data_IF_217165704988
#
_entry.id   IF_217165704988
#
_cell.length_a   1.000
_cell.length_b   1.000
_cell.length_c   1.000
_cell.angle_alpha   90.00
_cell.angle_beta   90.00
_cell.angle_gamma   90.00
#
_symmetry.space_group_name_H-M   'P 1'
#
loop_
_entity.id
_entity.type
_entity.pdbx_description
1 polymer ?
#
# COMPACT_ATOMS: atom_id res chain seq x y z
N UNK A 1 12.22 -25.41 15.61
CA UNK A 1 12.16 -24.85 14.18
C UNK A 1 11.22 -24.20 14.56
N UNK A 2 9.87 -24.83 13.91
CA UNK A 2 8.72 -23.72 13.42
C UNK A 2 8.04 -23.38 14.60
N UNK A 3 8.37 -23.79 16.06
CA UNK A 3 7.52 -23.06 17.00
C UNK A 3 8.40 -21.67 17.55
N UNK A 4 9.98 -21.50 17.23
CA UNK A 4 10.47 -20.31 17.09
C UNK A 4 10.37 -18.84 16.41
N UNK A 5 10.02 -19.56 15.19
CA UNK A 5 9.39 -18.94 14.03
C UNK A 5 8.23 -18.81 14.51
N UNK A 6 7.20 -19.32 14.55
CA UNK A 6 5.73 -18.36 15.28
C UNK A 6 5.76 -17.41 16.43
N UNK A 7 6.71 -18.15 17.55
CA UNK A 7 6.93 -17.01 18.85
C UNK A 7 7.55 -15.77 18.72
N UNK A 8 8.30 -15.87 17.89
CA UNK A 8 9.20 -14.55 17.26
C UNK A 8 8.42 -13.52 16.21
N UNK A 9 7.86 -14.51 14.97
CA UNK A 9 6.61 -13.34 14.54
C UNK A 9 5.83 -12.45 15.48
N UNK A 10 5.09 -13.47 16.29
CA UNK A 10 3.36 -13.07 17.30
C UNK A 10 4.78 -12.04 18.03
N UNK A 11 5.83 -12.22 18.76
CA UNK A 11 6.49 -11.40 19.32
C UNK A 11 6.78 -9.72 18.63
N UNK A 12 7.41 -10.14 17.59
CA UNK A 12 7.70 -8.99 16.59
C UNK A 12 6.27 -8.15 16.22
N UNK A 13 5.05 -8.45 16.43
CA UNK A 13 3.99 -8.35 15.19
C UNK A 13 3.02 -7.15 16.58
N UNK A 14 3.58 -8.32 17.97
CA UNK A 14 2.72 -7.43 19.17
C UNK A 14 3.74 -6.13 19.89
N UNK A 15 4.92 -6.07 19.72
CA UNK A 15 5.87 -4.85 19.63
C UNK A 15 5.29 -3.65 18.55
N UNK A 16 5.47 -4.10 17.04
CA UNK A 16 4.56 -3.26 16.03
C UNK A 16 3.46 -2.85 16.40
N UNK A 17 2.62 -4.00 16.90
CA UNK A 17 0.94 -3.25 17.10
C UNK A 17 0.80 -2.12 17.84
N UNK A 18 1.54 -1.76 18.85
CA UNK A 18 0.88 -0.29 18.93
C UNK A 18 1.60 1.03 18.43
N UNK A 19 3.12 0.73 18.14
CA UNK A 19 3.88 1.57 17.17
C UNK A 19 3.04 2.28 15.95
N UNK A 20 2.89 1.16 15.12
CA UNK A 20 2.14 1.39 14.11
C UNK A 20 0.94 1.70 13.99
N UNK A 21 0.07 1.43 14.67
CA UNK A 21 -1.40 1.73 15.02
C UNK A 21 -1.54 3.16 15.86
N UNK A 22 -0.77 3.85 16.38
CA UNK A 22 -0.23 5.01 16.99
C UNK A 22 0.55 5.91 15.40
N UNK A 23 1.08 5.33 14.79
CA UNK A 23 1.73 5.84 13.67
C UNK A 23 0.58 5.96 12.28
N UNK A 24 0.16 5.05 12.17
CA UNK A 24 -1.31 5.14 11.14
C UNK A 24 -2.24 6.56 11.46
N UNK A 25 -2.67 5.90 13.31
CA UNK A 25 -3.79 6.87 13.50
C UNK A 25 -2.99 8.48 13.32
N UNK A 26 -1.71 9.03 13.36
CA UNK A 26 -1.60 10.31 13.41
C UNK A 26 -1.34 10.57 11.97
N UNK A 27 -0.74 10.11 10.84
CA UNK A 27 -0.74 10.10 9.67
C UNK A 27 -1.88 10.25 9.12
N UNK A 28 -3.05 9.52 9.21
CA UNK A 28 -4.02 9.82 9.31
C UNK A 28 -5.03 10.85 9.66
N UNK A 29 -4.85 11.28 11.18
CA UNK A 29 -5.55 12.59 11.72
C UNK A 29 -4.59 13.50 11.98
N UNK A 30 -3.49 13.19 11.23
CA UNK A 30 -2.64 15.04 11.29
C UNK A 30 -3.30 16.00 10.64
N UNK A 31 -3.16 17.15 11.21
CA UNK A 31 -3.35 18.59 10.18
C UNK A 31 -2.67 19.05 8.99
N UNK A 32 -1.44 18.91 9.60
CA UNK A 32 -0.08 19.57 8.98
C UNK A 32 0.05 18.75 7.01
N UNK A 33 -0.10 19.03 6.02
CA UNK A 33 0.37 18.98 4.87
C UNK A 33 2.19 19.10 4.88
N UNK A 34 2.77 18.09 4.01
CA UNK A 34 4.17 18.23 3.77
C UNK A 34 3.91 18.98 2.37
N UNK A 35 5.40 19.67 1.80
CA UNK A 35 5.36 20.14 0.17
C UNK A 35 4.80 19.16 -1.02
N UNK A 36 5.34 17.86 -0.40
CA UNK A 36 4.95 17.02 -1.71
C UNK A 36 3.09 16.85 -1.54
N UNK A 37 2.60 16.23 -0.44
CA UNK A 37 1.37 16.51 -0.38
C UNK A 37 0.40 17.64 -0.44
N UNK A 38 0.61 18.92 -0.54
CA UNK A 38 0.35 20.02 -1.45
C UNK A 38 0.49 20.07 -2.78
N UNK A 39 2.17 19.84 -3.35
CA UNK A 39 1.78 19.25 -5.08
C UNK A 39 0.70 18.25 -5.72
N UNK A 40 0.53 17.30 -4.71
CA UNK A 40 -0.31 16.57 -4.77
C UNK A 40 -1.68 16.97 -5.31
N UNK A 41 -2.22 17.50 -4.10
CA UNK A 41 -3.36 17.48 -4.10
C UNK A 41 -3.96 19.33 -4.77
N UNK A 42 -2.95 19.99 -5.29
CA UNK A 42 -2.95 20.74 -6.67
C UNK A 42 -3.20 19.77 -7.70
N UNK A 43 -2.19 18.83 -7.85
CA UNK A 43 -2.57 18.56 -9.73
C UNK A 43 -3.66 17.94 -9.39
N UNK A 44 -4.02 17.23 -8.49
CA UNK A 44 -5.85 16.62 -8.35
C UNK A 44 -6.87 18.05 -8.13
N UNK A 45 -6.05 18.83 -8.29
CA UNK A 45 -7.64 20.26 -7.36
C UNK A 45 -8.31 19.71 -6.19
N UNK A 46 -7.53 18.69 -5.47
CA UNK A 46 -8.58 18.85 -4.18
C UNK A 46 -8.00 20.21 -3.15
N UNK A 47 -9.63 20.16 -2.33
CA UNK A 47 -9.05 21.45 -0.83
C UNK A 47 -8.85 20.74 -0.09
N UNK A 48 -7.64 20.24 0.35
CA UNK A 48 -7.03 19.39 1.70
C UNK A 48 -8.24 19.83 3.14
N UNK A 49 -8.57 21.08 3.29
CA UNK A 49 -9.41 21.36 4.07
C UNK A 49 -10.45 21.02 4.02
N UNK A 50 -11.21 21.13 3.22
CA UNK A 50 -12.46 20.77 3.15
C UNK A 50 -12.68 18.93 3.80
N UNK A 51 -13.85 19.29 4.32
CA UNK A 51 -14.64 17.28 4.34
C UNK A 51 -15.48 17.12 2.97
N UNK A 52 -16.11 15.86 3.52
CA UNK A 52 -16.73 14.83 2.53
C UNK A 52 -17.55 14.31 3.16
N UNK A 53 -19.13 14.47 2.78
CA UNK A 53 -20.06 13.38 3.04
C UNK A 53 -19.66 12.21 2.38
N UNK A 54 -19.69 11.19 3.25
CA UNK A 54 -19.81 9.32 2.39
C UNK A 54 -20.17 9.45 1.17
N UNK A 55 -21.41 9.53 0.77
CA UNK A 55 -21.35 9.96 -1.22
C UNK A 55 -20.40 10.43 -1.70
N UNK A 56 -19.83 11.10 -1.27
CA UNK A 56 -18.63 12.45 -2.09
C UNK A 56 -17.46 11.38 -1.63
N UNK A 57 -17.04 10.50 -0.59
CA UNK A 57 -16.01 10.08 -0.31
C UNK A 57 -16.40 8.55 -1.56
N UNK A 58 -17.09 8.33 -1.20
CA UNK A 58 -17.66 6.95 -2.11
C UNK A 58 -17.19 7.12 -3.66
N UNK A 59 -17.83 8.17 -4.20
CA UNK A 59 -17.94 8.40 -5.53
C UNK A 59 -16.09 8.53 -5.84
N UNK A 60 -15.26 9.39 -4.77
CA UNK A 60 -14.04 9.69 -4.98
C UNK A 60 -13.64 8.09 -4.80
N UNK A 61 -13.94 7.32 -4.48
CA UNK A 61 -12.81 5.81 -4.32
C UNK A 61 -13.43 5.41 -5.98
N UNK A 62 -14.41 4.89 -6.13
CA UNK A 62 -14.91 4.43 -7.22
C UNK A 62 -14.42 5.16 -8.73
N UNK A 63 -14.14 6.76 -8.51
CA UNK A 63 -13.60 7.12 -10.15
C UNK A 63 -12.44 7.36 -10.08
N UNK A 64 -11.43 7.40 -8.69
CA UNK A 64 -10.02 6.44 -8.59
C UNK A 64 -9.46 5.42 -9.27
N UNK A 65 -10.42 4.20 -8.81
CA UNK A 65 -10.70 2.72 -9.05
C UNK A 65 -10.76 2.77 -10.58
N UNK A 66 -12.01 3.16 -10.98
CA UNK A 66 -12.01 3.33 -12.35
C UNK A 66 -11.07 4.05 -13.61
N UNK A 67 -10.50 5.52 -12.97
CA UNK A 67 -9.14 5.62 -13.79
C UNK A 67 -8.10 5.15 -13.46
N UNK A 68 -7.62 4.48 -12.68
CA UNK A 68 -6.88 3.44 -12.32
C UNK A 68 -6.78 1.95 -13.29
N UNK A 69 -8.19 1.90 -13.34
CA UNK A 69 -8.58 0.31 -14.48
C UNK A 69 -7.73 0.71 -15.67
N UNK A 70 -8.37 2.10 -16.02
CA UNK A 70 -8.53 2.60 -17.48
C UNK A 70 -6.95 2.75 -17.79
N UNK A 71 -5.91 3.11 -16.90
CA UNK A 71 -4.94 3.75 -17.08
C UNK A 71 -3.60 2.31 -17.51
N UNK A 72 -4.24 1.29 -15.85
CA UNK A 72 -3.07 0.19 -16.31
C UNK A 72 -3.43 -0.50 -16.98
N UNK A 73 -4.76 -0.79 -17.85
CA UNK A 73 -5.29 -1.54 -18.85
C UNK A 73 -4.31 -0.77 -20.57
N UNK A 74 -4.42 0.65 -20.38
CA UNK A 74 -4.18 1.25 -21.31
C UNK A 74 -2.47 0.84 -21.65
N UNK A 75 -1.66 1.40 -20.38
CA UNK A 75 -0.58 1.03 -20.05
C UNK A 75 0.21 -0.14 -20.13
N UNK A 76 -0.49 -1.85 -20.28
CA UNK A 76 -0.21 -2.72 -20.63
C UNK A 76 -0.06 -2.75 -22.06
N UNK A 77 -1.78 -2.70 -22.37
CA UNK A 77 -1.82 -2.60 -23.79
C UNK A 77 -0.82 -1.80 -24.87
N UNK A 78 0.16 -0.60 -24.32
CA UNK A 78 1.33 -0.32 -25.21
C UNK A 78 2.33 -0.56 -24.59
N UNK A 79 2.81 -1.56 -23.72
CA UNK A 79 3.87 -2.16 -23.12
C UNK A 79 4.95 -1.91 -24.22
N UNK A 80 4.71 -2.51 -25.40
CA UNK A 80 5.98 -2.35 -26.38
C UNK A 80 6.05 -1.07 -27.06
N UNK A 81 5.88 -0.04 -27.00
CA UNK A 81 5.86 0.93 -27.38
C UNK A 81 6.60 1.95 -26.34
N UNK A 82 6.93 1.53 -25.10
CA UNK A 82 6.98 2.27 -23.99
C UNK A 82 8.87 2.23 -24.04
N UNK A 83 9.21 3.46 -23.20
CA UNK A 83 10.56 3.36 -23.10
C UNK A 83 10.99 2.24 -21.96
N UNK A 84 12.20 1.61 -22.31
CA UNK A 84 12.79 0.40 -21.41
C UNK A 84 12.18 -0.85 -21.91
N UNK A 85 11.14 -1.03 -22.63
CA UNK A 85 10.77 -1.95 -23.72
C UNK A 85 11.81 -3.09 -23.43
N UNK A 86 11.05 -4.23 -23.47
CA UNK A 86 12.31 -5.10 -23.02
C UNK A 86 12.02 -6.03 -24.67
N UNK A 87 11.30 -5.43 -25.33
CA UNK A 87 10.88 -6.26 -26.99
C UNK A 87 9.92 -7.25 -26.67
N UNK A 88 9.05 -7.44 -25.59
CA UNK A 88 7.68 -7.80 -25.24
C UNK A 88 6.42 -7.41 -26.44
N UNK A 89 5.91 -8.13 -26.50
CA UNK A 89 4.80 -7.66 -27.23
C UNK A 89 3.68 -7.28 -26.12
N UNK A 90 3.22 -6.49 -26.81
CA UNK A 90 1.82 -5.40 -26.00
C UNK A 90 0.30 -7.34 -25.13
N UNK A 91 0.46 -7.20 -23.94
CA UNK A 91 -0.26 -7.83 -23.20
C UNK A 91 -1.67 -8.06 -23.65
N UNK A 92 -2.28 -9.25 -23.98
CA UNK A 92 -3.43 -9.25 -25.20
C UNK A 92 -4.47 -8.99 -24.31
N UNK A 93 -5.77 -7.87 -24.93
CA UNK A 93 -6.78 -7.77 -24.64
C UNK A 93 -7.32 -8.23 -23.29
N UNK A 94 -7.76 -9.62 -23.31
CA UNK A 94 -8.31 -9.89 -21.98
C UNK A 94 -7.25 -10.32 -20.49
N UNK A 95 -6.22 -10.31 -21.11
CA UNK A 95 -5.24 -10.37 -19.91
C UNK A 95 -4.84 -9.25 -19.05
N UNK A 96 -5.07 -8.45 -20.14
CA UNK A 96 -4.84 -6.64 -19.87
C UNK A 96 -5.65 -6.35 -18.83
N UNK A 97 -7.42 -6.72 -19.45
CA UNK A 97 -8.48 -6.29 -18.89
C UNK A 97 -8.42 -6.64 -17.39
N UNK A 98 -8.55 -8.19 -17.56
CA UNK A 98 -8.02 -9.24 -15.82
C UNK A 98 -7.25 -8.54 -14.68
N UNK A 99 -5.70 -8.17 -15.48
CA UNK A 99 -4.74 -7.75 -14.60
C UNK A 99 -5.23 -6.49 -14.05
N UNK A 100 -5.78 -5.16 -14.62
CA UNK A 100 -5.91 -3.88 -14.61
C UNK A 100 -6.60 -4.13 -13.59
N UNK A 101 -7.67 -4.88 -13.47
CA UNK A 101 -8.87 -4.94 -12.51
C UNK A 101 -8.26 -5.53 -10.95
N UNK A 102 -7.43 -6.54 -11.73
CA UNK A 102 -7.04 -7.66 -10.18
C UNK A 102 -5.93 -6.52 -9.45
N UNK A 103 -5.38 -5.86 -9.98
CA UNK A 103 -4.35 -4.94 -9.42
C UNK A 103 -5.46 -3.59 -8.38
N UNK A 104 -5.81 -3.27 -9.27
CA UNK A 104 -6.86 -2.51 -8.69
C UNK A 104 -7.24 -2.59 -7.46
N UNK A 105 -8.21 -4.16 -7.78
CA UNK A 105 -8.98 -4.59 -6.46
C UNK A 105 -8.28 -5.56 -5.74
N UNK A 106 -7.04 -4.73 -5.62
CA UNK A 106 -6.01 -5.71 -4.63
C UNK A 106 -6.16 -7.30 -4.53
N UNK A 107 -6.51 -7.59 -5.54
CA UNK A 107 -6.76 -9.46 -5.52
C UNK A 107 -5.03 -9.32 -6.05
N UNK A 108 -4.88 -9.12 -7.31
CA UNK A 108 -3.64 -9.70 -8.06
C UNK A 108 -3.23 -10.74 -8.49
N UNK A 109 -4.52 -11.45 -8.71
CA UNK A 109 -4.71 -12.82 -10.08
C UNK A 109 -3.78 -12.30 -10.83
N UNK A 110 -3.13 -13.43 -11.50
CA UNK A 110 -2.50 -13.84 -12.59
C UNK A 110 -2.50 -14.38 -13.14
N UNK A 111 -3.09 -14.23 -15.05
CA UNK A 111 -3.62 -15.51 -15.68
C UNK A 111 -1.98 -15.62 -16.58
N UNK A 112 -0.74 -14.79 -16.41
CA UNK A 112 0.27 -14.66 -17.07
C UNK A 112 1.71 -15.16 -16.33
N UNK A 113 2.79 -15.59 -16.69
CA UNK A 113 3.99 -15.42 -16.12
C UNK A 113 4.91 -14.01 -16.55
N UNK A 114 4.88 -13.11 -15.05
CA UNK A 114 5.57 -12.12 -14.96
C UNK A 114 6.67 -11.87 -16.39
N UNK A 115 7.57 -12.86 -16.33
CA UNK A 115 8.94 -12.46 -16.66
C UNK A 115 8.71 -12.94 -17.84
N UNK A 116 8.03 -13.14 -18.98
CA UNK A 116 7.40 -13.65 -20.23
C UNK A 116 6.09 -12.94 -20.82
N UNK A 117 6.13 -12.14 -19.75
CA UNK A 117 4.38 -11.14 -20.21
C UNK A 117 4.72 -9.79 -20.27
N UNK A 118 5.58 -9.30 -18.75
CA UNK A 118 5.03 -8.02 -18.22
C UNK A 118 6.77 -7.27 -18.59
N UNK A 119 6.22 -6.02 -18.96
CA UNK A 119 7.97 -5.36 -19.22
C UNK A 119 7.88 -4.85 -17.71
N UNK A 120 9.36 -4.53 -17.17
CA UNK A 120 9.98 -3.72 -16.26
C UNK A 120 9.11 -3.09 -16.01
N UNK A 121 9.13 -2.09 -16.71
CA UNK A 121 8.19 -0.78 -16.50
C UNK A 121 6.88 -0.86 -16.43
N UNK A 122 5.76 -1.42 -17.10
CA UNK A 122 5.01 -2.19 -16.55
C UNK A 122 4.87 -2.93 -14.73
N UNK A 123 5.73 -3.72 -14.76
CA UNK A 123 5.63 -4.19 -13.04
C UNK A 123 6.20 -2.60 -12.44
N UNK A 124 6.98 -1.64 -12.60
CA UNK A 124 7.59 -0.79 -11.50
C UNK A 124 6.56 0.44 -11.54
N UNK A 125 5.32 1.09 -12.73
CA UNK A 125 4.90 2.10 -12.92
C UNK A 125 3.49 1.67 -13.21
N UNK A 126 3.19 0.34 -13.66
CA UNK A 126 2.09 -0.05 -13.53
C UNK A 126 1.60 -0.31 -12.30
N UNK A 127 1.74 -1.71 -12.07
CA UNK A 127 1.82 -2.98 -11.20
C UNK A 127 2.24 -2.50 -9.70
N UNK A 128 3.40 -2.20 -9.52
CA UNK A 128 3.60 -1.74 -8.54
C UNK A 128 3.05 -0.53 -7.61
N UNK A 129 2.73 0.35 -8.63
CA UNK A 129 1.98 1.71 -8.32
C UNK A 129 1.11 1.22 -7.65
N UNK A 130 -0.07 0.24 -8.32
CA UNK A 130 -1.44 -0.16 -8.51
C UNK A 130 -1.20 -0.53 -6.44
N UNK A 131 -0.33 -1.44 -6.44
CA UNK A 131 0.29 -2.13 -5.13
C UNK A 131 -0.21 -0.99 -3.98
N UNK A 132 0.57 -0.36 -4.33
CA UNK A 132 0.54 0.78 -3.16
C UNK A 132 -1.02 1.47 -2.94
N UNK A 133 -1.38 2.09 -4.44
CA UNK A 133 -3.22 2.77 -4.38
C UNK A 133 -3.84 2.01 -4.08
N UNK A 134 -4.22 0.54 -4.29
CA UNK A 134 -5.14 -0.29 -3.47
C UNK A 134 -4.87 -0.82 -2.23
N UNK A 135 -4.01 -0.76 -2.17
CA UNK A 135 -4.03 -1.11 -0.65
C UNK A 135 -4.26 0.30 0.45
N UNK A 136 -3.70 1.40 -0.20
CA UNK A 136 -4.09 2.83 -0.03
C UNK A 136 -5.84 3.18 0.51
N UNK A 137 -6.45 2.69 -1.25
CA UNK A 137 -7.93 3.00 -0.65
C UNK A 137 -8.32 2.07 0.08
N UNK A 138 -8.15 0.54 0.53
CA UNK A 138 -8.80 0.07 1.24
C UNK A 138 -8.07 0.53 3.32
N UNK A 139 -7.22 0.93 3.32
CA UNK A 139 -6.74 1.55 4.63
C UNK A 139 -7.93 2.96 4.43
N UNK A 140 -8.43 3.50 3.66
CA UNK A 140 -9.01 4.83 3.68
C UNK A 140 -9.94 4.81 3.92
N UNK A 141 -10.87 3.13 3.37
CA UNK A 141 -11.77 3.29 3.79
C UNK A 141 -12.00 2.42 5.21
N UNK A 142 -11.48 1.79 5.52
CA UNK A 142 -11.65 1.32 6.82
C UNK A 142 -11.01 2.74 7.76
N UNK A 143 -10.33 3.58 7.85
CA UNK A 143 -10.45 4.68 8.22
C UNK A 143 -11.96 5.86 8.28
N UNK A 144 -12.38 5.46 7.22
CA UNK A 144 -13.68 6.44 7.29
C UNK A 144 -15.04 5.34 8.01
N UNK A 145 -14.68 4.43 8.10
CA UNK A 145 -15.47 3.69 8.58
C UNK A 145 -15.56 3.66 10.23
N UNK A 146 -14.04 3.73 10.48
CA UNK A 146 -13.80 3.99 12.04
C UNK A 146 -14.17 5.73 12.64
N UNK A 147 -14.29 6.63 11.17
CA UNK A 147 -14.45 8.06 11.82
C UNK A 147 -15.70 8.08 11.81
N UNK A 148 -16.69 7.70 11.12
CA UNK A 148 -17.87 7.02 11.18
C UNK A 148 -18.51 6.74 12.93
N UNK A 149 -17.97 5.55 13.18
CA UNK A 149 -18.43 5.46 14.81
C UNK A 149 -17.90 6.14 15.61
N UNK A 150 -16.57 6.74 15.34
CA UNK A 150 -16.49 7.92 15.97
C UNK A 150 -16.71 9.15 16.62
N UNK A 151 -17.38 9.48 15.09
CA UNK A 151 -18.12 11.11 15.05
C UNK A 151 -19.31 11.14 15.46
N UNK A 152 -19.72 11.78 16.80
CA UNK A 152 -21.28 12.11 16.34
C UNK A 152 -21.93 13.24 15.76
N UNK A 153 -23.04 13.00 15.36
CA UNK A 153 -23.74 13.94 14.60
C UNK A 153 -23.84 14.87 13.77
N UNK A 154 -22.47 14.04 12.88
CA UNK A 154 -22.13 14.67 11.53
C UNK A 154 -22.29 13.74 10.07
N UNK A 155 -22.19 14.21 8.98
CA UNK A 155 -22.07 13.19 8.14
C UNK A 155 -21.06 13.74 6.88
N UNK A 156 -20.31 14.15 7.96
CA UNK A 156 -18.45 14.34 7.52
C UNK A 156 -17.76 13.09 7.63
N UNK A 157 -17.23 12.68 7.30
CA UNK A 157 -16.30 11.62 7.15
C UNK A 157 -14.87 11.63 6.63
N UNK A 158 -14.20 13.33 6.50
CA UNK A 158 -13.20 13.18 6.44
C UNK A 158 -12.80 13.44 4.66
N UNK A 159 -11.47 13.87 4.05
CA UNK A 159 -11.29 13.91 2.73
C UNK A 159 -10.86 12.53 2.01
N UNK A 160 -11.06 11.68 1.19
CA UNK A 160 -10.82 10.94 0.52
C UNK A 160 -9.27 10.80 -0.53
N UNK A 161 -8.98 11.77 -0.41
CA UNK A 161 -8.18 12.16 -1.24
C UNK A 161 -6.56 12.56 -0.73
N UNK A 162 -7.18 12.92 0.84
CA UNK A 162 -6.29 13.32 1.50
C UNK A 162 -5.64 12.03 2.63
N UNK A 163 -6.81 10.97 2.68
CA UNK A 163 -6.23 9.72 3.33
C UNK A 163 -5.67 8.96 2.69
N UNK A 164 -5.59 9.03 0.83
CA UNK A 164 -5.60 8.47 -0.14
C UNK A 164 -3.71 8.58 -0.09
N UNK A 165 -3.72 9.81 -0.15
CA UNK A 165 -2.20 10.62 -0.49
C UNK A 165 -1.40 10.43 0.85
N UNK A 166 -2.05 10.58 2.33
CA UNK A 166 -1.25 10.33 3.14
C UNK A 166 -1.17 9.04 3.44
N UNK A 167 -1.71 7.57 3.55
CA UNK A 167 -1.81 6.48 3.51
C UNK A 167 -0.56 6.04 2.82
N UNK A 168 -0.63 6.23 1.06
CA UNK A 168 0.54 5.89 0.53
C UNK A 168 1.75 6.82 0.82
N UNK A 169 2.17 7.92 1.16
CA UNK A 169 3.11 8.71 1.23
C UNK A 169 3.96 8.74 2.66
N UNK A 170 3.17 8.29 3.60
CA UNK A 170 3.68 8.51 4.79
C UNK A 170 3.50 7.17 5.42
N UNK A 171 3.14 6.19 5.20
CA UNK A 171 2.50 4.94 5.85
C UNK A 171 3.75 3.53 4.33
N UNK A 172 2.19 4.03 3.40
CA UNK A 172 3.08 2.58 2.21
C UNK A 172 4.61 2.08 2.10
N UNK A 173 4.67 4.05 1.49
CA UNK A 173 5.93 4.25 1.15
C UNK A 173 7.25 4.08 1.42
N UNK A 174 7.64 4.37 2.98
CA UNK A 174 8.61 4.21 3.79
C UNK A 174 8.53 3.33 4.58
N UNK A 175 7.47 2.64 4.55
CA UNK A 175 7.76 1.29 5.08
C UNK A 175 8.31 -0.12 3.85
N UNK A 176 7.33 0.29 2.85
CA UNK A 176 7.85 -0.39 1.77
C UNK A 176 9.50 -0.32 1.25
N UNK A 177 10.28 1.35 1.29
CA UNK A 177 10.87 1.23 1.01
C UNK A 177 11.69 0.49 1.58
N UNK A 178 11.91 0.68 3.03
CA UNK A 178 12.33 -0.01 4.62
C UNK A 178 12.58 -1.48 3.81
N UNK A 179 11.83 -2.04 3.82
CA UNK A 179 11.46 -3.91 3.58
C UNK A 179 12.16 -3.84 2.46
N UNK A 180 12.24 -3.06 0.98
CA UNK A 180 13.06 -3.45 0.38
C UNK A 180 14.22 -3.88 0.31
N UNK A 181 14.60 -2.71 0.87
CA UNK A 181 16.33 -2.79 1.89
C UNK A 181 16.49 -4.07 2.24
N UNK A 182 15.71 -4.15 3.21
CA UNK A 182 16.15 -5.64 3.97
C UNK A 182 15.81 -6.63 3.20
N UNK A 183 14.62 -6.85 2.02
CA UNK A 183 14.60 -7.84 1.06
C UNK A 183 16.14 -7.98 0.27
N UNK A 184 16.42 -6.95 -0.02
CA UNK A 184 17.59 -7.05 -0.96
C UNK A 184 18.91 -7.52 -0.11
N UNK A 185 19.42 -6.82 1.18
CA UNK A 185 19.95 -7.68 2.20
C UNK A 185 19.68 -9.08 1.76
N UNK A 186 18.22 -9.47 1.89
CA UNK A 186 18.25 -11.03 1.95
C UNK A 186 18.89 -11.40 0.51
N UNK A 187 18.61 -10.81 -0.21
CA UNK A 187 19.63 -11.41 -1.89
C UNK A 187 17.89 -11.65 -2.87
N UNK A 188 16.81 -10.78 -2.68
CA UNK A 188 16.08 -10.32 -3.29
C UNK A 188 16.47 -9.56 -4.66
N UNK A 189 16.38 -9.86 -5.37
CA UNK A 189 16.66 -8.71 -6.94
C UNK A 189 16.42 -7.48 -6.87
N UNK A 190 17.17 -6.30 -7.13
CA UNK A 190 16.82 -5.61 -7.52
C UNK A 190 17.73 -4.82 -8.61
N UNK A 191 17.40 -4.98 -9.97
CA UNK A 191 17.86 -4.27 -10.74
C UNK A 191 16.91 -3.86 -12.26
N UNK A 192 17.44 -3.76 -13.51
CA UNK A 192 16.63 -3.24 -14.73
C UNK A 192 17.04 -4.11 -15.76
N UNK A 193 18.38 -4.92 -15.48
CA UNK A 193 18.57 -5.78 -16.42
C UNK A 193 17.63 -6.75 -16.95
N UNK A 194 17.79 -6.92 -18.54
CA UNK A 194 16.71 -7.69 -18.91
C UNK A 194 17.02 -8.81 -19.04
N UNK A 195 17.66 -9.88 -18.39
CA UNK A 195 18.02 -11.06 -17.96
C UNK A 195 20.20 -11.32 -18.25
N UNK A 196 20.10 -12.46 -17.85
CA UNK A 196 21.74 -12.59 -18.12
C UNK A 196 21.57 -14.49 -18.41
N UNK A 197 22.45 -14.59 -19.73
CA UNK A 197 22.62 -16.02 -20.15
C UNK A 197 23.79 -16.48 -19.14
N UNK A 198 23.38 -17.80 -18.62
CA UNK A 198 24.70 -18.35 -18.37
C UNK A 198 24.31 -19.61 -18.96
N UNK A 199 25.94 -20.44 -19.48
CA UNK A 199 26.34 -22.26 -19.48
C UNK A 199 26.04 -22.79 -18.33
N UNK A 200 25.13 -23.46 -18.35
CA UNK A 200 25.67 -24.14 -17.37
C UNK A 200 26.80 -25.39 -16.79
N UNK A 201 26.52 -25.73 -15.76
CA UNK A 201 28.10 -26.94 -15.60
C UNK A 201 27.53 -28.11 -16.15
N UNK A 202 26.88 -28.49 -16.19
CA UNK A 202 26.39 -29.41 -17.74
C UNK A 202 26.63 -29.37 -19.00
N UNK A 203 26.79 -28.03 -19.49
CA UNK A 203 26.98 -27.32 -20.93
C UNK A 203 25.68 -26.88 -21.59
N UNK A 204 24.60 -26.69 -20.90
CA UNK A 204 23.26 -26.31 -21.33
C UNK A 204 23.27 -24.93 -21.28
N UNK A 205 22.39 -24.14 -21.67
CA UNK A 205 21.85 -22.83 -21.78
C UNK A 205 20.94 -22.35 -21.09
N UNK A 206 21.32 -21.56 -19.69
CA UNK A 206 20.09 -21.12 -19.39
C UNK A 206 19.94 -19.57 -19.07
N UNK A 207 18.93 -19.07 -19.15
CA UNK A 207 18.37 -17.35 -19.18
C UNK A 207 18.09 -17.24 -18.12
N UNK A 208 18.74 -16.33 -17.16
CA UNK A 208 18.30 -15.82 -15.74
C UNK A 208 17.53 -14.79 -15.73
N UNK A 209 16.13 -14.02 -15.13
CA UNK A 209 15.56 -13.39 -15.63
C UNK A 209 16.10 -12.61 -14.42
N UNK A 210 16.33 -11.08 -14.51
CA UNK A 210 16.57 -9.64 -14.06
C UNK A 210 15.31 -9.52 -13.30
N UNK A 211 15.38 -7.97 -12.69
CA UNK A 211 14.01 -7.25 -12.71
C UNK A 211 14.16 -6.08 -11.39
N UNK A 212 12.81 -5.44 -10.62
CA UNK A 212 12.94 -4.53 -10.12
C UNK A 212 12.41 -5.38 -8.85
N UNK A 213 12.34 -6.21 -8.16
CA UNK A 213 11.66 -7.53 -7.63
C UNK A 213 11.34 -6.99 -6.23
N UNK A 214 12.37 -6.16 -5.20
CA UNK A 214 12.41 -6.27 -4.35
C UNK A 214 11.78 -5.09 -3.84
N UNK A 215 11.62 -3.63 -4.30
CA UNK A 215 10.57 -3.33 -4.61
C UNK A 215 9.18 -3.43 -4.43
N UNK A 216 8.59 -4.27 -5.60
CA UNK A 216 7.61 -4.58 -5.92
C UNK A 216 7.15 -5.38 -4.84
N UNK A 217 8.19 -6.95 -4.22
CA UNK A 217 7.77 -7.50 -3.18
C UNK A 217 7.44 -6.86 -1.87
N UNK A 218 8.43 -6.18 -1.39
CA UNK A 218 7.82 -5.29 0.10
C UNK A 218 6.81 -4.33 0.24
N UNK A 219 6.33 -3.67 -1.40
CA UNK A 219 4.85 -3.59 -1.51
C UNK A 219 3.58 -4.37 -1.58
N UNK A 220 4.30 -5.23 -1.98
CA UNK A 220 2.99 -6.08 -2.12
C UNK A 220 2.69 -7.39 -0.93
N UNK A 221 3.87 -7.75 0.04
CA UNK A 221 3.66 -8.41 0.82
C UNK A 221 2.59 -7.04 2.04
N UNK A 222 3.44 -5.91 2.29
CA UNK A 222 2.94 -5.06 3.20
C UNK A 222 1.39 -4.67 3.06
N UNK A 223 1.17 -4.40 1.59
CA UNK A 223 0.07 -3.57 1.11
C UNK A 223 -1.40 -5.14 0.80
N UNK A 224 -1.04 -5.93 1.36
CA UNK A 224 -1.63 -7.29 1.33
C UNK A 224 -1.94 -7.58 -0.12
N UNK A 225 -1.15 -7.63 -1.00
CA UNK A 225 -1.59 -7.43 -2.68
C UNK A 225 -1.21 -9.08 -2.49
N UNK A 226 -1.84 -9.77 -4.05
CA UNK A 226 -1.33 -11.39 -3.83
C UNK A 226 -0.14 -11.41 -5.21
N UNK A 227 0.03 -10.05 -6.08
CA UNK A 227 0.76 -10.19 -7.54
C UNK A 227 2.35 -10.37 -7.29
N UNK A 228 2.90 -11.50 -7.57
CA UNK A 228 4.69 -11.87 -7.70
C UNK A 228 5.24 -11.09 -8.93
N UNK A 229 6.30 -10.91 -8.88
CA UNK A 229 7.44 -10.77 -10.28
C UNK A 229 6.78 -11.85 -10.80
N UNK A 230 7.44 -13.12 -10.60
CA UNK A 230 7.69 -14.29 -11.34
C UNK A 230 6.14 -14.65 -11.36
N UNK A 231 5.94 -15.97 -12.10
CA UNK A 231 4.82 -17.03 -12.28
C UNK A 231 4.98 -17.75 -11.18
N UNK A 232 5.78 -18.25 -10.30
CA UNK A 232 5.53 -18.43 -8.97
C UNK A 232 5.68 -17.79 -7.69
N UNK A 233 6.03 -16.58 -8.07
CA UNK A 233 5.74 -15.70 -7.04
C UNK A 233 6.76 -16.07 -5.87
N UNK A 234 6.07 -16.18 -4.43
CA UNK A 234 7.22 -16.12 -2.72
C UNK A 234 7.74 -17.20 -3.30
N UNK A 235 7.27 -18.09 -3.93
CA UNK A 235 8.33 -19.49 -4.11
C UNK A 235 9.48 -18.84 -4.84
N UNK A 236 9.78 -18.21 -6.11
CA UNK A 236 10.97 -17.70 -6.84
C UNK A 236 11.90 -17.64 -5.82
N UNK A 237 13.14 -17.96 -5.66
CA UNK A 237 14.23 -17.82 -5.34
C UNK A 237 14.52 -16.51 -5.12
N UNK A 238 14.38 -15.25 -6.36
CA UNK A 238 14.63 -14.11 -6.75
C UNK A 238 13.71 -13.40 -6.20
N UNK A 239 12.23 -14.02 -5.41
CA UNK A 239 11.22 -13.09 -4.73
C UNK A 239 11.65 -13.36 -3.46
N UNK A 240 12.09 -14.23 -3.16
CA UNK A 240 12.57 -15.36 -1.84
C UNK A 240 13.70 -16.08 -1.33
N UNK A 241 14.02 -15.69 -1.47
CA UNK A 241 15.59 -16.39 -1.07
C UNK A 241 15.84 -17.51 -0.36
N UNK A 242 15.53 -16.93 0.87
CA UNK A 242 15.67 -17.46 2.80
C UNK A 242 14.96 -18.11 3.80
N UNK A 243 14.97 -19.22 4.26
CA UNK A 243 13.87 -19.26 5.21
C UNK A 243 13.81 -17.67 6.35
N UNK A 244 15.03 -16.41 6.34
CA UNK A 244 14.65 -15.37 7.23
C UNK A 244 13.68 -14.03 6.04
N UNK A 245 13.58 -14.36 5.20
CA UNK A 245 12.94 -13.42 4.23
C UNK A 245 11.76 -13.67 3.86
N UNK A 246 11.13 -15.30 3.97
CA UNK A 246 10.01 -15.34 4.21
C UNK A 246 9.54 -15.15 5.67
N UNK A 247 10.50 -15.39 6.48
CA UNK A 247 9.73 -14.93 7.98
C UNK A 247 9.12 -13.34 7.78
N UNK A 248 10.00 -11.98 7.02
CA UNK A 248 10.01 -10.80 7.06
C UNK A 248 8.70 -10.35 6.31
N UNK A 249 8.70 -11.59 5.44
CA UNK A 249 7.43 -10.85 4.03
C UNK A 249 5.97 -11.64 4.47
N UNK A 250 6.00 -12.56 5.66
CA UNK A 250 5.04 -12.52 6.68
C UNK A 250 5.04 -11.77 7.30
N UNK A 251 5.82 -11.33 8.09
CA UNK A 251 5.89 -10.09 9.17
C UNK A 251 5.02 -8.89 8.34
N UNK A 252 5.49 -8.50 7.12
CA UNK A 252 5.17 -7.10 6.40
C UNK A 252 3.79 -7.41 6.15
N UNK A 253 3.07 -8.53 5.68
CA UNK A 253 1.94 -9.43 5.38
C UNK A 253 0.78 -8.86 6.65
N UNK A 254 0.99 -9.65 7.95
CA UNK A 254 0.64 -8.87 8.92
C UNK A 254 0.66 -7.93 9.86
N UNK A 255 1.61 -6.79 9.10
CA UNK A 255 2.03 -5.51 9.63
C UNK A 255 0.73 -4.48 10.15
N UNK A 256 0.11 -4.23 8.80
CA UNK A 256 -0.91 -3.28 9.03
C UNK A 256 -2.28 -3.77 9.53
N UNK A 257 -2.98 -5.08 8.80
CA UNK A 257 -4.08 -5.52 9.42
C UNK A 257 -3.93 -6.00 11.23
N UNK A 258 -3.00 -6.26 11.66
CA UNK A 258 -2.82 -6.93 12.93
C UNK A 258 -3.09 -4.76 13.89
N UNK A 259 -2.26 -4.01 13.13
CA UNK A 259 -2.15 -3.03 13.54
C UNK A 259 -3.41 -1.58 13.51
N UNK A 260 -3.68 -2.37 12.86
CA UNK A 260 -5.17 -1.20 12.58
C UNK A 260 -5.84 -1.24 13.46
N UNK A 261 -6.44 -2.18 14.21
CA UNK A 261 -7.69 -1.79 15.22
C UNK A 261 -6.80 -1.50 16.15
N UNK A 262 -5.38 -0.89 16.39
CA UNK A 262 -5.18 -0.41 17.70
C UNK A 262 -4.99 1.12 17.43
N UNK A 263 -5.21 1.34 16.05
CA UNK A 263 -5.37 2.88 15.77
C UNK A 263 -6.60 3.51 16.32
N UNK A 264 -7.75 2.53 16.48
CA UNK A 264 -9.17 2.94 16.48
C UNK A 264 -8.76 3.19 18.40
N UNK A 265 -8.18 2.63 19.02
CA UNK A 265 -7.49 2.96 20.23
C UNK A 265 -7.38 4.36 20.82
N UNK A 266 -6.72 4.73 19.73
CA UNK A 266 -6.20 5.89 19.78
C UNK A 266 -7.35 6.99 19.80
N UNK A 267 -8.20 6.61 18.58
CA UNK A 267 -9.36 7.67 18.29
C UNK A 267 -10.02 7.46 19.49
N UNK A 268 -10.49 6.58 20.11
CA UNK A 268 -11.22 6.80 21.30
C UNK A 268 -11.42 6.94 22.71
N UNK A 269 -9.97 7.06 22.75
CA UNK A 269 -8.90 7.52 23.83
C UNK A 269 -8.87 9.16 23.83
N UNK A 270 -8.85 9.57 22.87
CA UNK A 270 -9.18 11.29 22.69
C UNK A 270 -10.51 11.77 22.35
N UNK A 271 -11.42 11.01 21.65
CA UNK A 271 -12.87 11.20 22.08
C UNK A 271 -13.49 11.07 23.93
N UNK A 272 -13.09 10.93 24.53
CA UNK A 272 -13.09 10.17 25.82
C UNK A 272 -12.31 11.61 26.73
N UNK A 273 -11.22 12.00 26.04
CA UNK A 273 -10.89 12.77 26.25
C UNK A 273 -11.52 14.83 26.65
N UNK A 274 -11.56 14.54 25.36
CA UNK A 274 -12.04 15.84 24.32
C UNK A 274 -13.88 15.88 25.42
N UNK A 275 -14.54 15.18 26.10
CA UNK A 275 -15.72 14.56 26.83
C UNK A 275 -15.70 15.49 28.06
N UNK A 276 -14.35 15.03 28.45
CA UNK A 276 -14.07 15.25 29.77
C UNK A 276 -13.72 17.05 30.27
N UNK A 277 -12.79 17.32 29.30
CA UNK A 277 -12.82 18.70 28.87
C UNK A 277 -13.78 19.79 28.99
N UNK A 278 -14.72 19.12 27.86
CA UNK A 278 -16.23 20.23 27.81
C UNK A 278 -16.98 19.86 29.41
N UNK A 279 -17.13 18.77 29.77
CA UNK A 279 -17.66 18.83 31.13
C UNK A 279 -16.65 19.41 32.49
N UNK A 280 -15.94 19.89 32.21
CA UNK A 280 -14.97 20.58 33.26
C UNK A 280 -15.51 22.44 33.51
N UNK A 281 -16.23 22.73 32.54
CA UNK A 281 -16.18 23.73 32.12
C UNK A 281 -17.10 24.91 32.77
N UNK A 282 -16.89 25.10 34.49
CA UNK A 282 -18.34 25.59 35.29
C UNK A 282 -18.12 27.01 35.15
N UNK A 283 -19.07 27.69 34.80
CA UNK A 283 -19.14 29.14 34.03
C UNK A 283 -18.95 30.09 35.78
N UNK A 284 -18.07 30.82 35.62
CA UNK A 284 -17.15 31.72 36.68
C UNK A 284 -19.13 32.60 36.86
N UNK A 285 -19.45 32.26 38.13
CA UNK A 285 -20.63 33.27 38.81
C UNK A 285 -20.25 34.56 39.07
N UNK A 286 -20.43 35.73 37.74
CA UNK A 286 -19.99 37.28 38.10
C UNK A 286 -20.67 37.39 39.41
N UNK A 287 -20.23 38.14 40.49
CA UNK A 287 -21.04 38.93 41.53
C UNK A 287 -21.40 40.23 40.95
N UNK A 288 -22.72 39.77 41.26
CA UNK A 288 -24.05 41.08 41.50
C UNK A 288 -23.61 41.66 41.78
N UNK A 289 -22.98 43.39 42.04
CA UNK A 289 -22.97 44.56 42.89
C UNK A 289 -23.79 44.80 42.67
N UNK A 290 -24.72 45.66 43.61
CA UNK A 290 -25.81 46.53 44.10
C UNK A 290 -24.80 47.82 44.01
#
# INVERSE_FOLDING_TARGET
MGAVFVVSLVAALAVAYRFVGDYLYRAVAGTRHSAVERGVYRLVGVNPNGEQTWGVYARGVLAFSAVSILFLYAFERLQDKLWLSLGLDPVTTHVAWNTAVSFVTNTNWQAYSGESTMGHLVQMAGLAVQNFVSAAVGIAVAVALVRGFSRSRTDQLGNFWVDLTRVTLRVLLPFAAVGAVVLMVGGVVQNLSGGTDVTTLAGGHQHITGGPVASQEAIKELGTNGGGFYNVNSAHPFENPTAWTNWFEIFLLLLIPVSLPGSSGGWSARTARGTRSSRSWRPSRSPASR
#
